data_IF_379609907367
#
_entry.id   IF_379609907367
#
_cell.length_a   1.000
_cell.length_b   1.000
_cell.length_c   1.000
_cell.angle_alpha   90.00
_cell.angle_beta   90.00
_cell.angle_gamma   90.00
#
_symmetry.space_group_name_H-M   'P 1'
#
loop_
_entity.id
_entity.type
_entity.pdbx_description
1 polymer ?
#
# COMPACT_ATOMS: atom_id res chain seq x y z
N UNK A 1 14.85 4.23 -7.92
CA UNK A 1 14.16 3.32 -7.77
C UNK A 1 12.67 3.65 -8.99
N UNK A 2 12.18 4.78 -8.87
CA UNK A 2 11.21 4.84 -9.89
C UNK A 2 11.37 4.67 -11.10
N UNK A 3 12.54 5.48 -11.37
CA UNK A 3 13.12 5.69 -12.79
C UNK A 3 13.55 4.21 -12.98
N UNK A 4 14.36 3.68 -12.53
CA UNK A 4 14.32 1.86 -12.44
C UNK A 4 13.91 0.97 -12.80
N UNK A 5 12.31 1.78 -12.65
CA UNK A 5 11.30 0.95 -12.88
C UNK A 5 10.86 1.15 -13.88
N UNK A 6 10.97 2.37 -15.01
CA UNK A 6 9.93 2.63 -15.54
C UNK A 6 9.16 3.65 -15.21
N UNK A 7 9.14 4.35 -14.35
CA UNK A 7 8.30 5.08 -13.80
C UNK A 7 8.98 6.29 -13.97
N UNK A 8 8.20 7.67 -13.70
CA UNK A 8 8.41 9.44 -12.82
C UNK A 8 8.20 9.55 -11.77
N UNK A 9 8.47 10.82 -11.14
CA UNK A 9 8.38 10.67 -9.53
C UNK A 9 8.92 9.92 -8.86
N UNK A 10 8.90 10.00 -7.43
CA UNK A 10 9.42 9.42 -6.05
C UNK A 10 8.87 7.78 -6.02
N UNK A 11 9.18 6.70 -6.24
CA UNK A 11 9.01 5.36 -5.34
C UNK A 11 10.11 5.39 -3.91
N UNK A 12 9.48 5.06 -2.73
CA UNK A 12 10.47 4.91 -1.95
C UNK A 12 11.21 3.42 -1.89
N UNK A 13 12.44 3.12 -1.20
CA UNK A 13 13.08 1.75 -0.57
C UNK A 13 11.93 1.06 0.03
N UNK A 14 11.40 -0.10 0.10
CA UNK A 14 10.59 -0.99 0.73
C UNK A 14 12.08 -0.83 2.32
N UNK A 15 13.63 -1.17 2.36
CA UNK A 15 14.50 -0.95 3.10
C UNK A 15 15.56 0.15 2.86
N UNK A 16 15.39 1.27 3.35
CA UNK A 16 16.21 2.31 2.99
C UNK A 16 17.48 2.44 4.02
N UNK A 17 18.35 2.79 4.18
CA UNK A 17 19.90 3.19 4.99
C UNK A 17 20.41 4.53 4.57
N UNK A 18 21.42 4.64 4.83
CA UNK A 18 21.96 5.87 4.26
C UNK A 18 21.86 6.84 3.25
N UNK A 19 21.77 6.25 2.47
CA UNK A 19 21.51 6.97 1.22
C UNK A 19 20.34 7.24 0.26
N UNK A 20 19.16 6.54 0.79
CA UNK A 20 18.05 6.73 0.26
C UNK A 20 17.88 5.59 -0.62
N UNK A 21 18.63 4.16 -0.93
CA UNK A 21 18.32 3.53 -2.00
C UNK A 21 17.44 2.15 -1.24
N UNK A 22 17.53 1.48 -2.24
CA UNK A 22 17.15 -0.02 -1.68
C UNK A 22 17.67 -1.24 -1.38
N UNK A 23 17.81 -1.34 0.02
CA UNK A 23 18.93 -2.24 0.47
C UNK A 23 17.66 -3.74 1.17
N UNK A 24 16.76 -3.83 0.38
CA UNK A 24 16.31 -5.11 1.02
C UNK A 24 16.51 -6.35 0.18
N UNK A 25 17.58 -7.36 0.97
CA UNK A 25 17.81 -8.45 0.61
C UNK A 25 17.34 -9.27 -0.63
N UNK A 26 17.59 -9.27 -2.03
CA UNK A 26 17.11 -10.35 -3.24
C UNK A 26 16.50 -11.94 -2.50
N UNK A 27 17.46 -12.33 -2.18
CA UNK A 27 18.10 -13.26 -1.89
C UNK A 27 18.50 -13.80 0.16
N UNK A 28 17.59 -14.67 0.17
CA UNK A 28 17.58 -15.30 1.83
C UNK A 28 17.83 -16.90 2.01
N UNK A 29 18.84 -17.19 2.98
CA UNK A 29 18.70 -18.58 2.97
C UNK A 29 17.50 -19.20 3.32
N UNK A 30 17.16 -20.41 2.70
CA UNK A 30 16.26 -20.92 3.08
C UNK A 30 16.07 -21.69 4.42
N UNK A 31 15.05 -21.61 5.27
CA UNK A 31 14.92 -21.71 6.61
C UNK A 31 15.41 -23.44 7.04
N UNK A 32 15.18 -24.40 6.43
CA UNK A 32 15.15 -25.59 6.56
C UNK A 32 16.17 -26.05 5.71
N UNK A 33 17.11 -25.52 5.17
CA UNK A 33 18.21 -26.06 4.14
C UNK A 33 19.02 -24.71 3.62
N UNK A 34 19.87 -24.67 4.29
CA UNK A 34 20.42 -23.72 4.38
C UNK A 34 21.30 -23.36 2.87
N UNK A 35 21.59 -24.36 1.93
CA UNK A 35 21.91 -24.36 0.76
C UNK A 35 21.39 -23.54 -0.14
N UNK A 36 19.97 -23.77 -0.09
CA UNK A 36 18.86 -23.05 -0.94
C UNK A 36 18.64 -21.74 -0.66
N UNK A 37 18.32 -20.96 -1.68
CA UNK A 37 18.16 -19.27 -1.59
C UNK A 37 16.76 -19.08 -1.73
N UNK A 38 15.46 -18.37 -1.16
CA UNK A 38 14.66 -18.07 -1.34
C UNK A 38 14.32 -16.25 -1.70
N UNK A 39 13.82 -16.02 -3.45
CA UNK A 39 13.61 -14.86 -3.85
C UNK A 39 12.90 -13.92 -2.82
N UNK A 40 13.23 -12.90 -2.28
CA UNK A 40 12.15 -11.70 -1.62
C UNK A 40 11.75 -10.61 -2.20
N UNK A 41 10.51 -10.66 -2.46
CA UNK A 41 9.80 -9.37 -3.63
C UNK A 41 9.83 -8.52 -3.56
N UNK A 42 9.39 -8.33 -1.24
CA UNK A 42 9.23 -6.88 -0.79
C UNK A 42 9.92 -5.63 -1.51
N UNK A 43 10.73 -5.87 -1.65
CA UNK A 43 11.83 -4.47 -2.40
C UNK A 43 12.05 -4.12 -4.10
N UNK A 44 10.89 -5.16 -4.29
CA UNK A 44 10.27 -5.13 -5.70
C UNK A 44 9.23 -4.14 -6.00
N UNK A 45 8.28 -5.14 -5.35
CA UNK A 45 6.31 -4.97 -5.35
C UNK A 45 5.47 -4.52 -4.07
N UNK A 46 6.32 -4.25 -2.73
CA UNK A 46 5.93 -4.07 -1.64
C UNK A 46 6.00 -2.66 -1.76
N UNK A 47 5.22 -1.82 -2.37
CA UNK A 47 5.03 -0.29 -3.40
C UNK A 47 4.39 0.29 -2.26
N UNK A 48 3.41 -0.02 -1.29
CA UNK A 48 2.75 1.06 -0.24
C UNK A 48 3.43 1.95 0.55
N UNK A 49 4.51 1.62 0.66
CA UNK A 49 5.73 2.44 1.77
C UNK A 49 5.47 4.11 1.10
N UNK A 50 5.09 3.99 -0.14
CA UNK A 50 5.52 5.65 -0.55
C UNK A 50 4.40 6.05 -0.30
N UNK A 51 3.33 5.85 -0.07
CA UNK A 51 1.90 6.20 0.11
C UNK A 51 1.99 6.48 1.88
N UNK A 52 2.47 5.67 2.35
CA UNK A 52 2.43 5.29 4.31
C UNK A 52 3.29 6.73 4.49
N UNK A 53 4.46 6.39 3.87
CA UNK A 53 5.30 8.18 3.72
C UNK A 53 4.26 9.32 3.80
N UNK A 54 3.87 9.83 3.10
CA UNK A 54 2.65 10.61 2.55
C UNK A 54 1.36 11.07 3.65
N UNK A 55 0.73 9.88 3.74
CA UNK A 55 -0.10 9.80 4.68
C UNK A 55 0.73 10.21 6.19
N UNK A 56 1.88 9.50 6.51
CA UNK A 56 2.53 10.04 7.74
C UNK A 56 2.62 11.49 7.92
N UNK A 57 3.11 12.29 6.69
CA UNK A 57 3.65 13.76 6.57
C UNK A 57 2.49 14.35 6.80
N UNK A 58 0.80 13.64 6.12
CA UNK A 58 -0.23 15.01 6.55
C UNK A 58 -0.66 14.41 7.60
N UNK A 59 -0.33 13.83 8.39
CA UNK A 59 -1.01 13.27 9.86
C UNK A 59 -0.37 14.14 10.77
N UNK A 60 1.35 14.25 10.45
CA UNK A 60 2.10 15.27 11.16
C UNK A 60 1.30 16.67 10.71
N UNK A 61 1.14 17.22 9.98
CA UNK A 61 0.72 18.13 9.76
C UNK A 61 -0.69 18.58 10.24
N UNK A 62 -1.53 17.84 10.37
CA UNK A 62 -2.83 18.14 10.77
C UNK A 62 -3.02 18.06 12.37
N UNK A 63 -2.07 17.28 13.08
CA UNK A 63 -1.62 17.42 14.02
C UNK A 63 -1.23 18.21 15.01
N UNK A 64 0.06 19.44 14.11
CA UNK A 64 0.92 20.12 14.65
C UNK A 64 0.23 21.45 14.03
N UNK A 65 -0.18 21.55 13.18
CA UNK A 65 -0.27 22.72 12.50
C UNK A 65 0.67 23.67 11.61
N UNK A 66 2.05 22.63 11.83
CA UNK A 66 3.20 23.15 10.87
C UNK A 66 3.06 23.56 9.52
N UNK A 67 2.88 24.83 9.04
CA UNK A 67 2.73 24.94 7.62
C UNK A 67 4.08 25.21 6.86
N UNK A 68 4.94 25.43 7.93
CA UNK A 68 6.62 25.52 7.14
C UNK A 68 6.83 24.16 6.73
N UNK A 69 6.63 23.23 7.94
CA UNK A 69 6.91 21.45 7.26
C UNK A 69 6.07 21.46 6.44
N UNK A 70 5.23 21.75 6.30
CA UNK A 70 3.99 21.31 4.99
C UNK A 70 4.36 22.09 3.58
N UNK A 71 4.57 22.90 3.75
CA UNK A 71 5.07 24.27 2.25
C UNK A 71 6.37 23.42 1.89
N UNK A 72 7.72 23.27 2.44
CA UNK A 72 8.98 23.15 2.36
C UNK A 72 9.16 21.68 2.26
N UNK A 73 8.88 20.97 2.82
CA UNK A 73 9.16 19.60 2.98
C UNK A 73 7.84 18.57 2.72
N UNK A 74 6.87 18.66 3.31
CA UNK A 74 5.47 17.62 3.02
C UNK A 74 4.96 17.49 1.85
N UNK A 75 4.31 18.82 1.03
CA UNK A 75 3.93 18.85 -0.01
C UNK A 75 5.11 18.20 -1.18
N UNK A 76 5.76 18.75 -1.13
CA UNK A 76 7.07 18.61 -2.06
C UNK A 76 6.97 16.97 -2.60
N UNK A 77 7.17 16.06 -1.21
CA UNK A 77 7.54 15.06 -1.28
C UNK A 77 5.86 14.74 -1.64
N UNK A 78 5.12 14.86 -0.98
CA UNK A 78 3.45 14.10 -1.38
C UNK A 78 3.67 14.14 -2.69
N UNK A 79 3.68 15.51 -3.27
CA UNK A 79 3.51 15.40 -5.26
C UNK A 79 4.34 14.44 -5.57
N UNK A 80 5.33 14.71 -5.37
CA UNK A 80 6.75 13.98 -6.01
C UNK A 80 6.34 12.32 -6.20
N UNK A 81 5.82 11.44 -5.00
CA UNK A 81 4.73 10.19 -5.10
C UNK A 81 3.99 10.33 -5.43
N UNK A 82 3.22 11.49 -5.66
CA UNK A 82 1.39 11.65 -6.30
C UNK A 82 2.00 10.92 -7.77
N UNK A 83 3.18 11.50 -8.24
CA UNK A 83 3.63 11.68 -9.84
C UNK A 83 3.70 10.05 -10.07
N UNK A 84 4.33 9.56 -9.09
CA UNK A 84 4.47 7.76 -9.31
C UNK A 84 3.32 7.29 -9.05
N UNK A 85 2.02 7.55 -8.22
CA UNK A 85 1.01 6.64 -8.28
C UNK A 85 0.22 6.57 -9.05
N UNK A 86 0.36 7.96 -10.00
CA UNK A 86 -0.51 8.53 -10.83
C UNK A 86 -0.01 7.70 -12.43
N UNK A 87 1.44 7.16 -12.39
CA UNK A 87 1.45 6.16 -13.47
C UNK A 87 1.65 4.66 -13.11
N UNK A 88 1.74 4.72 -11.74
CA UNK A 88 1.57 3.29 -11.38
C UNK A 88 0.25 2.56 -11.33
N UNK A 89 -0.92 3.20 -11.78
CA UNK A 89 -2.32 3.15 -11.89
C UNK A 89 -2.77 2.63 -12.84
N UNK A 90 -2.43 1.38 -13.74
CA UNK A 90 -2.89 0.66 -14.92
C UNK A 90 -4.56 1.13 -15.34
N UNK A 91 -4.74 1.39 -16.49
CA UNK A 91 -6.03 1.81 -17.12
C UNK A 91 -6.80 0.59 -17.75
N UNK A 92 -8.02 -0.05 -17.25
CA UNK A 92 -7.91 -1.58 -17.51
C UNK A 92 -9.61 -1.13 -17.86
N UNK A 93 -9.74 -1.18 -19.09
CA UNK A 93 -11.43 -0.22 -19.80
C UNK A 93 -11.79 0.88 -18.77
N UNK A 94 -12.84 0.96 -18.14
CA UNK A 94 -13.42 1.96 -17.55
C UNK A 94 -13.00 2.01 -15.95
N UNK A 95 -11.90 1.28 -15.43
CA UNK A 95 -11.13 1.28 -14.59
C UNK A 95 -10.13 1.19 -14.21
N UNK A 96 -9.23 1.50 -13.19
CA UNK A 96 -7.53 1.54 -12.67
C UNK A 96 -7.30 0.57 -11.90
N UNK A 97 -6.40 -0.33 -12.64
CA UNK A 97 -5.86 -1.22 -11.38
C UNK A 97 -4.45 -1.29 -10.87
N UNK A 98 -4.04 -1.60 -9.67
CA UNK A 98 -2.79 -2.17 -9.25
C UNK A 98 -2.25 -3.10 -9.27
N UNK A 99 -1.70 -3.98 -10.19
CA UNK A 99 -1.15 -5.25 -10.42
C UNK A 99 0.15 -5.34 -9.84
N UNK A 100 0.71 -6.81 -9.60
CA UNK A 100 2.05 -7.10 -9.28
C UNK A 100 2.42 -6.71 -8.02
N UNK A 101 1.94 -7.06 -7.08
CA UNK A 101 1.87 -6.19 -5.73
C UNK A 101 2.18 -7.50 -4.35
N UNK A 102 2.79 -6.73 -3.59
CA UNK A 102 2.31 -7.20 -2.03
C UNK A 102 1.83 -5.86 -0.99
N UNK A 103 1.02 -6.54 -0.66
CA UNK A 103 0.14 -5.43 0.49
C UNK A 103 0.75 -5.75 2.21
N UNK A 104 0.15 -5.55 2.81
CA UNK A 104 0.95 -5.58 4.00
C UNK A 104 1.16 -6.75 4.80
N UNK A 105 0.41 -7.28 4.09
CA UNK A 105 0.62 -9.17 4.38
C UNK A 105 1.58 -9.60 3.27
N UNK A 106 3.01 -9.79 3.74
CA UNK A 106 3.66 -10.29 3.10
C UNK A 106 3.67 -11.85 3.11
N UNK A 107 2.67 -12.59 3.33
CA UNK A 107 2.55 -13.99 3.35
C UNK A 107 1.86 -13.92 1.65
N UNK A 108 1.34 -12.86 1.27
CA UNK A 108 1.01 -13.11 -0.37
C UNK A 108 1.53 -12.12 -1.00
N UNK A 109 2.26 -12.64 -2.33
CA UNK A 109 2.93 -11.97 -3.44
C UNK A 109 2.31 -11.79 -4.51
N UNK A 110 3.07 -11.41 -5.43
CA UNK A 110 2.20 -11.43 -6.56
C UNK A 110 0.62 -11.31 -6.78
N UNK A 111 0.70 -10.31 -6.03
CA UNK A 111 -1.15 -10.13 -5.89
C UNK A 111 -1.44 -8.82 -6.38
N UNK A 112 -3.11 -8.76 -7.05
CA UNK A 112 -3.51 -7.43 -7.65
C UNK A 112 -4.75 -6.76 -7.15
N UNK A 113 -4.86 -5.53 -7.27
CA UNK A 113 -5.52 -4.95 -6.31
C UNK A 113 -5.88 -4.77 -4.62
N UNK A 114 -4.31 -5.51 -4.36
CA UNK A 114 -4.81 -5.26 -2.80
C UNK A 114 -5.17 -4.09 -2.32
N UNK A 115 -6.09 -4.23 -2.05
CA UNK A 115 -7.64 -3.31 -1.24
C UNK A 115 -6.34 -2.17 -0.49
N UNK A 116 -5.75 -2.69 0.48
CA UNK A 116 -4.80 -1.42 1.82
C UNK A 116 -4.22 -0.49 0.60
N UNK A 117 -3.05 -1.09 -0.34
CA UNK A 117 -2.48 -0.19 -1.44
C UNK A 117 -3.12 0.42 -2.29
N UNK A 118 -4.89 0.22 -2.65
CA UNK A 118 -5.22 0.72 -3.97
C UNK A 118 -6.11 2.43 -2.89
N UNK A 119 -6.71 1.65 -1.48
CA UNK A 119 -7.11 2.73 -0.80
C UNK A 119 -6.10 3.85 -0.49
N UNK A 120 -5.03 3.50 0.31
CA UNK A 120 -4.15 4.59 0.48
C UNK A 120 -3.60 5.33 -0.61
N UNK A 121 -3.25 4.63 -2.22
CA UNK A 121 -2.98 5.74 -3.11
C UNK A 121 -4.09 6.36 -3.89
N UNK A 122 -5.42 6.18 -3.14
CA UNK A 122 -6.73 6.60 -3.43
C UNK A 122 -6.51 7.85 -2.81
N UNK A 123 -6.56 7.57 -1.13
CA UNK A 123 -6.21 8.45 -0.04
C UNK A 123 -5.21 9.93 -0.11
N UNK A 124 -3.86 9.23 -0.96
CA UNK A 124 -2.69 9.81 -1.70
C UNK A 124 -3.03 10.88 -2.49
N UNK A 125 -3.27 10.64 -3.69
CA UNK A 125 -3.89 10.98 -4.70
C UNK A 125 -4.97 12.53 -4.33
N UNK A 126 -5.74 12.19 -3.24
CA UNK A 126 -6.80 12.92 -3.07
C UNK A 126 -5.74 13.94 -2.02
N UNK A 127 -5.32 13.42 -1.29
CA UNK A 127 -4.36 14.64 -0.81
C UNK A 127 -3.06 15.51 -1.58
N UNK A 128 -2.75 15.06 -2.31
CA UNK A 128 -2.09 15.45 -3.55
C UNK A 128 -2.75 16.46 -4.00
N UNK A 129 -3.85 16.86 -4.66
CA UNK A 129 -4.71 17.25 -5.26
C UNK A 129 -5.18 18.65 -4.09
N UNK A 130 -5.34 18.56 -2.73
CA UNK A 130 -5.83 19.61 -1.38
C UNK A 130 -4.84 20.25 -1.51
N UNK A 131 -3.56 19.59 -1.24
CA UNK A 131 -2.06 19.90 -1.02
C UNK A 131 -1.80 20.85 -2.05
N UNK A 132 -2.09 20.90 -3.09
CA UNK A 132 -1.75 21.73 -4.58
C UNK A 132 -2.84 23.22 -4.47
N UNK A 133 -4.26 22.59 -3.88
CA UNK A 133 -4.68 23.69 -4.00
C UNK A 133 -4.60 24.98 -2.72
N UNK A 134 -4.33 24.41 -1.31
CA UNK A 134 -3.65 24.55 -0.40
C UNK A 134 -2.64 25.77 -0.36
N UNK A 135 -1.40 25.36 -1.59
CA UNK A 135 -0.31 25.68 -1.77
C UNK A 135 -0.05 26.47 -2.45
N UNK A 136 -1.54 26.75 -3.65
CA UNK A 136 -1.89 28.00 -4.84
C UNK A 136 -2.20 28.71 -3.96
N UNK A 137 -3.59 28.59 -2.53
CA UNK A 137 -3.31 30.16 -2.10
C UNK A 137 -2.92 30.31 -1.14
N UNK A 138 -2.10 29.60 -0.31
CA UNK A 138 -0.93 29.91 0.82
C UNK A 138 0.56 30.47 0.19
N UNK A 139 1.28 29.95 -0.83
CA UNK A 139 2.31 30.32 -1.51
C UNK A 139 1.96 29.82 -3.35
N UNK A 140 1.68 30.72 -3.51
CA UNK A 140 1.17 30.24 -5.06
C UNK A 140 2.97 30.24 -6.07
N UNK A 141 3.59 31.08 -5.49
CA UNK A 141 5.22 31.08 -5.97
C UNK A 141 5.66 29.73 -5.79
N UNK A 142 5.37 29.10 -4.82
CA UNK A 142 5.78 27.51 -4.44
C UNK A 142 5.16 26.31 -5.07
N UNK A 143 4.09 26.88 -5.35
CA UNK A 143 3.22 25.83 -6.11
C UNK A 143 3.29 25.68 -7.82
N UNK A 144 3.94 27.29 -8.52
CA UNK A 144 3.92 27.60 -9.69
C UNK A 144 5.19 26.39 -9.63
N UNK A 145 6.16 26.96 -8.72
CA UNK A 145 7.27 26.29 -8.96
C UNK A 145 7.84 24.59 -9.39
N UNK A 146 6.74 24.35 -8.29
CA UNK A 146 6.08 22.54 -8.09
C UNK A 146 5.55 21.83 -9.89
N UNK A 147 4.54 22.74 -9.62
CA UNK A 147 4.14 22.36 -10.95
C UNK A 147 5.10 22.54 -12.12
N UNK A 148 5.74 23.69 -12.44
CA UNK A 148 6.67 23.55 -13.50
C UNK A 148 7.91 22.39 -13.35
N UNK A 149 8.45 21.99 -12.23
CA UNK A 149 9.48 21.23 -11.57
C UNK A 149 8.63 19.82 -12.31
N UNK A 150 7.27 19.10 -11.60
CA UNK A 150 6.97 17.74 -11.81
C UNK A 150 5.78 17.94 -12.42
N UNK A 151 5.89 18.94 -13.87
CA UNK A 151 5.03 18.86 -15.05
C UNK A 151 3.56 18.62 -14.39
N UNK A 152 3.17 19.41 -13.69
CA UNK A 152 1.56 18.71 -13.00
C UNK A 152 0.96 19.59 -14.17
N UNK A 153 0.68 19.20 -15.32
CA UNK A 153 -0.31 19.40 -16.03
C UNK A 153 -1.46 19.25 -15.76
N UNK A 154 -2.48 20.51 -16.62
CA UNK A 154 -3.91 19.91 -16.34
C UNK A 154 -4.14 18.63 -16.70
N UNK A 155 -3.81 18.04 -17.69
CA UNK A 155 -3.98 16.61 -17.92
C UNK A 155 -3.69 15.67 -17.11
N UNK A 156 -2.25 15.65 -16.44
CA UNK A 156 -1.95 15.05 -15.52
C UNK A 156 -3.30 14.94 -13.85
N UNK A 157 -3.52 16.29 -13.77
CA UNK A 157 -3.84 16.24 -12.58
C UNK A 157 -5.51 15.52 -13.06
N UNK A 158 -6.03 15.72 -13.93
CA UNK A 158 -7.49 15.31 -14.78
C UNK A 158 -7.41 13.60 -14.24
N UNK A 159 -5.95 13.56 -14.75
CA UNK A 159 -5.77 11.83 -14.66
C UNK A 159 -5.67 11.09 -13.26
N UNK A 160 -4.84 11.99 -12.58
CA UNK A 160 -5.09 11.78 -10.98
C UNK A 160 -6.79 11.27 -10.37
N UNK A 161 -7.50 12.09 -11.08
CA UNK A 161 -9.20 12.24 -10.52
C UNK A 161 -10.13 11.22 -11.14
N UNK A 162 -9.54 10.73 -12.26
CA UNK A 162 -10.10 9.51 -13.03
C UNK A 162 -9.35 8.27 -12.10
N UNK A 163 -8.12 8.39 -11.64
CA UNK A 163 -7.08 7.21 -10.91
C UNK A 163 -8.14 7.40 -10.21
N UNK A 164 -8.34 8.21 -8.97
CA UNK A 164 -9.48 8.34 -7.65
C UNK A 164 -10.62 7.72 -7.53
N UNK A 165 -11.43 8.34 -8.83
CA UNK A 165 -12.45 7.96 -9.09
C UNK A 165 -12.87 6.51 -9.54
N UNK A 166 -12.13 6.01 -10.11
CA UNK A 166 -12.19 4.64 -11.18
C UNK A 166 -10.94 3.35 -10.78
N UNK A 167 -10.16 4.03 -9.72
CA UNK A 167 -9.30 3.06 -8.93
C UNK A 167 -10.09 1.57 -8.40
N UNK A 168 -9.98 0.40 -8.62
CA UNK A 168 -10.83 -0.65 -8.11
C UNK A 168 -10.42 -1.03 -6.32
N UNK A 169 -11.43 -1.17 -6.01
CA UNK A 169 -11.96 -1.62 -4.85
C UNK A 169 -12.73 -2.21 -4.18
N UNK A 170 -12.43 -3.30 -3.60
CA UNK A 170 -12.68 -4.63 -3.55
C UNK A 170 -13.54 -4.75 -2.37
N UNK A 171 -14.79 -4.07 -2.50
CA UNK A 171 -16.01 -4.02 -1.41
C UNK A 171 -17.02 -4.53 -1.59
N UNK A 172 -17.92 -5.50 -1.10
CA UNK A 172 -19.57 -5.63 -1.19
C UNK A 172 -20.13 -4.43 -0.73
N UNK A 173 -20.49 -3.80 -1.71
CA UNK A 173 -21.76 -2.68 -0.76
C UNK A 173 -22.74 -3.08 -0.33
N UNK A 174 -22.94 -4.68 -0.09
CA UNK A 174 -24.04 -5.02 0.45
C UNK A 174 -24.08 -5.37 1.76
N UNK A 175 -22.76 -5.98 2.30
CA UNK A 175 -22.13 -6.29 3.57
C UNK A 175 -20.89 -5.86 4.28
N UNK A 176 -20.87 -5.12 3.33
CA UNK A 176 -19.40 -3.89 3.85
C UNK A 176 -17.82 -4.96 3.84
N UNK A 177 -17.81 -6.03 3.43
CA UNK A 177 -17.19 -6.97 3.50
C UNK A 177 -16.04 -6.36 2.54
N UNK A 178 -14.35 -6.32 2.64
CA UNK A 178 -13.67 -6.11 1.82
C UNK A 178 -12.97 -7.42 1.72
N UNK A 179 -12.89 -7.37 0.34
CA UNK A 179 -11.72 -8.68 -0.08
C UNK A 179 -10.21 -7.86 -0.20
N UNK A 180 -9.23 -8.97 0.46
CA UNK A 180 -8.02 -7.95 0.95
C UNK A 180 -7.03 -7.73 -0.45
N UNK A 181 -7.47 -8.89 -1.92
CA UNK A 181 -6.74 -8.83 -2.80
C UNK A 181 -7.70 -9.45 -3.79
N UNK A 182 -8.01 -8.97 -5.45
CA UNK A 182 -8.45 -9.95 -6.38
C UNK A 182 -8.18 -11.61 -5.85
N UNK A 183 -9.24 -12.51 -5.55
CA UNK A 183 -8.97 -13.65 -5.81
C UNK A 183 -8.84 -14.27 -4.48
N UNK A 184 -8.69 -13.06 -3.24
CA UNK A 184 -8.50 -13.54 -1.78
C UNK A 184 -9.27 -14.77 -1.17
N UNK A 185 -10.57 -14.48 -1.50
CA UNK A 185 -11.59 -15.01 -0.97
C UNK A 185 -11.90 -16.89 -1.74
N UNK A 186 -11.35 -16.97 -3.05
CA UNK A 186 -11.55 -18.28 -3.28
C UNK A 186 -10.15 -19.21 -3.32
N UNK A 187 -9.81 -18.47 -1.76
CA UNK A 187 -8.14 -19.65 -1.38
C UNK A 187 -8.16 -20.20 -0.59
N UNK A 188 -7.72 -21.18 -0.01
CA UNK A 188 -7.99 -22.44 0.63
C UNK A 188 -8.53 -21.63 2.29
N UNK A 189 -9.29 -22.09 3.16
CA UNK A 189 -9.41 -21.88 4.60
C UNK A 189 -7.91 -22.36 5.17
N UNK A 190 -7.77 -22.14 6.27
CA UNK A 190 -6.80 -23.21 7.34
C UNK A 190 -7.88 -23.69 8.08
N UNK A 191 -7.13 -24.90 8.34
CA UNK A 191 -7.63 -25.91 9.38
C UNK A 191 -6.88 -25.56 10.80
N UNK A 192 -7.26 -24.44 11.63
CA UNK A 192 -5.76 -23.92 12.51
C UNK A 192 -6.11 -25.38 13.75
N UNK A 193 -7.09 -26.66 13.88
CA UNK A 193 -7.13 -27.51 14.60
C UNK A 193 -5.76 -28.34 14.31
N UNK A 194 -5.03 -28.29 12.95
CA UNK A 194 -4.13 -28.73 12.55
C UNK A 194 -2.73 -28.15 12.73
N UNK A 195 -2.92 -27.22 13.53
CA UNK A 195 -2.09 -26.07 13.67
C UNK A 195 -1.64 -25.86 15.22
N UNK A 196 -2.52 -26.62 16.15
CA UNK A 196 -2.39 -26.34 17.78
C UNK A 196 -0.85 -26.22 18.35
N UNK A 197 -0.58 -25.63 19.08
CA UNK A 197 0.81 -25.86 19.68
C UNK A 197 2.04 -25.74 18.30
N UNK A 198 1.73 -24.97 17.27
CA UNK A 198 2.87 -25.09 16.21
C UNK A 198 3.75 -24.38 17.02
N UNK A 199 5.25 -23.88 16.88
CA UNK A 199 6.40 -23.45 16.98
C UNK A 199 6.77 -22.22 16.01
N UNK A 200 6.27 -22.75 14.88
CA UNK A 200 6.91 -21.72 13.47
C UNK A 200 5.46 -21.33 13.02
N UNK A 201 5.71 -20.05 12.08
CA UNK A 201 5.57 -19.08 11.84
C UNK A 201 4.58 -20.67 10.58
N UNK A 202 3.20 -19.85 9.85
CA UNK A 202 2.74 -20.98 8.80
C UNK A 202 3.14 -20.86 7.19
N UNK A 203 3.86 -19.58 7.47
CA UNK A 203 4.89 -19.68 6.21
C UNK A 203 6.27 -20.66 6.23
N UNK A 204 6.78 -20.63 7.66
CA UNK A 204 7.60 -21.69 7.85
C UNK A 204 7.20 -23.12 7.33
N UNK A 205 6.41 -23.30 7.91
CA UNK A 205 5.68 -24.84 7.74
C UNK A 205 4.59 -25.27 6.31
N UNK A 206 4.56 -24.13 5.60
CA UNK A 206 4.07 -24.48 4.07
C UNK A 206 4.42 -23.85 3.43
N UNK A 207 5.89 -23.19 3.52
CA UNK A 207 6.46 -22.56 2.63
C UNK A 207 6.06 -21.35 1.51
N UNK A 208 6.72 -20.28 1.32
CA UNK A 208 6.36 -19.26 0.31
C UNK A 208 5.16 -19.11 -0.55
N UNK A 209 5.37 -20.47 -1.34
CA UNK A 209 4.70 -20.83 -2.70
C UNK A 209 3.39 -21.22 -2.11
N UNK A 210 3.14 -22.52 -0.86
CA UNK A 210 2.48 -23.30 -0.12
C UNK A 210 1.56 -21.97 0.44
N UNK A 211 2.00 -21.15 1.43
CA UNK A 211 1.12 -20.09 1.94
C UNK A 211 0.35 -19.16 1.24
N UNK A 212 0.72 -18.74 0.24
CA UNK A 212 0.09 -18.05 -1.08
C UNK A 212 -1.32 -18.41 -1.41
N UNK A 213 -1.26 -19.80 -1.00
CA UNK A 213 -3.15 -20.70 -1.39
C UNK A 213 -3.80 -20.23 -0.63
N UNK A 214 -3.39 -20.25 0.74
CA UNK A 214 -4.40 -19.57 1.93
C UNK A 214 -4.89 -18.82 2.30
N UNK A 215 -6.26 -18.70 3.13
CA UNK A 215 -6.33 -17.45 3.56
C UNK A 215 -5.90 -17.34 5.14
N UNK A 216 -4.94 -16.98 4.86
CA UNK A 216 -3.88 -16.64 6.50
C UNK A 216 -2.76 -15.60 5.87
N UNK A 217 -3.28 -14.84 7.00
CA UNK A 217 -2.12 -13.05 6.86
C UNK A 217 -1.11 -13.31 7.89
N UNK A 218 0.05 -12.50 7.18
CA UNK A 218 1.22 -12.62 8.20
C UNK A 218 0.86 -11.33 9.72
N UNK A 219 0.33 -10.10 9.17
CA UNK A 219 0.08 -9.53 10.04
C UNK A 219 -1.25 -9.07 9.58
N UNK A 220 -2.00 -7.64 9.71
CA UNK A 220 -2.98 -6.76 9.73
C UNK A 220 -3.00 -6.26 8.15
N UNK A 221 -3.89 -6.32 7.88
CA UNK A 221 -3.69 -5.66 5.83
C UNK A 221 -5.15 -4.57 5.94
N UNK A 222 -6.49 -5.77 5.58
CA UNK A 222 -7.23 -5.06 5.67
C UNK A 222 -8.21 -4.50 7.08
N UNK A 223 -7.27 -4.69 7.91
CA UNK A 223 -7.56 -4.49 9.29
C UNK A 223 -6.39 -2.90 9.76
N UNK A 224 -5.40 -2.73 9.12
CA UNK A 224 -4.46 -1.59 8.98
C UNK A 224 -5.27 -0.74 7.95
N UNK A 225 -5.88 -1.05 6.73
CA UNK A 225 -6.87 0.12 5.99
C UNK A 225 -8.04 0.90 7.20
N UNK A 226 -8.40 -0.04 7.61
CA UNK A 226 -9.74 0.38 8.84
C UNK A 226 -8.79 0.69 10.06
N UNK A 227 -8.10 0.70 10.50
CA UNK A 227 -7.12 1.67 11.56
C UNK A 227 -7.05 3.13 11.06
N UNK A 228 -6.24 3.01 9.72
CA UNK A 228 -5.59 4.35 9.72
C UNK A 228 -6.63 5.51 8.65
N UNK A 229 -7.71 4.73 8.23
CA UNK A 229 -8.91 5.31 7.44
C UNK A 229 -10.27 5.16 8.49
N UNK A 230 -10.25 5.02 9.46
CA UNK A 230 -11.15 4.67 10.38
C UNK A 230 -12.55 5.23 10.10
N UNK A 231 -12.14 6.99 10.48
CA UNK A 231 -13.57 7.88 9.65
C UNK A 231 -14.21 7.86 8.52
N UNK A 232 -13.68 6.89 7.63
CA UNK A 232 -14.22 6.66 5.99
C UNK A 232 -14.97 5.25 6.29
N UNK A 233 -15.47 4.66 7.04
CA UNK A 233 -16.02 3.31 7.38
C UNK A 233 -17.10 3.51 8.23
N UNK A 234 -18.28 2.80 8.06
CA UNK A 234 -19.39 2.57 8.89
C UNK A 234 -19.01 1.46 10.17
N UNK A 235 -19.55 1.14 11.21
CA UNK A 235 -19.62 -0.16 12.34
C UNK A 235 -19.37 -1.02 11.74
N UNK A 236 -20.24 -1.21 10.69
CA UNK A 236 -20.92 -2.29 10.20
C UNK A 236 -19.46 -3.14 9.20
N UNK A 237 -19.08 -2.17 8.49
CA UNK A 237 -18.10 -2.43 7.92
C UNK A 237 -16.79 -2.92 8.67
N UNK A 238 -16.22 -2.33 9.63
CA UNK A 238 -15.46 -2.35 10.77
C UNK A 238 -15.69 -3.61 11.44
N UNK A 239 -17.04 -3.67 12.43
CA UNK A 239 -17.46 -5.05 12.60
C UNK A 239 -17.39 -6.37 11.45
N UNK A 240 -17.55 -6.67 10.82
CA UNK A 240 -17.62 -7.70 9.83
C UNK A 240 -16.28 -7.94 8.78
N UNK A 241 -15.51 -7.08 9.28
CA UNK A 241 -14.37 -7.25 8.31
C UNK A 241 -13.12 -7.41 9.84
N UNK A 242 -13.21 -7.25 10.80
CA UNK A 242 -12.86 -7.68 12.03
C UNK A 242 -13.17 -9.29 12.10
N UNK A 243 -14.17 -9.84 12.24
CA UNK A 243 -14.54 -11.01 12.49
C UNK A 243 -14.21 -11.63 11.15
N UNK A 244 -13.81 -11.08 9.96
CA UNK A 244 -13.29 -12.07 8.96
C UNK A 244 -11.98 -12.44 8.99
N UNK A 245 -11.40 -11.19 9.26
CA UNK A 245 -9.92 -11.23 9.09
C UNK A 245 -8.97 -11.69 10.20
N UNK A 246 -9.58 -11.09 12.21
CA UNK A 246 -8.92 -11.44 12.89
C UNK A 246 -8.26 -12.87 13.42
N UNK A 247 -9.92 -13.66 12.63
CA UNK A 247 -9.22 -15.35 13.44
C UNK A 247 -8.23 -15.79 11.89
N UNK A 248 -8.13 -15.36 11.16
CA UNK A 248 -7.20 -15.36 9.98
C UNK A 248 -6.22 -15.35 9.63
N UNK A 249 -5.34 -14.00 11.02
CA UNK A 249 -3.90 -13.03 11.10
C UNK A 249 -3.35 -14.45 12.42
N UNK A 250 -1.92 -14.75 11.59
CA UNK A 250 -1.21 -15.26 12.23
C UNK A 250 -0.62 -14.94 13.40
N UNK A 251 -1.03 -14.05 14.85
CA UNK A 251 -0.95 -13.82 15.76
C UNK A 251 0.16 -14.75 16.48
N UNK A 252 -0.45 -16.22 16.75
CA UNK A 252 0.46 -17.33 18.20
C UNK A 252 1.93 -17.11 17.66
N UNK A 253 2.76 -16.92 16.50
CA UNK A 253 3.72 -16.69 16.35
C UNK A 253 4.76 -15.11 16.01
N UNK A 254 4.97 -14.45 17.21
CA UNK A 254 5.37 -12.76 16.97
C UNK A 254 7.31 -13.39 16.76
N UNK A 255 7.50 -13.04 15.23
CA UNK A 255 8.89 -12.67 14.74
C UNK A 255 9.56 -11.73 15.97
#
# INVERSE_FOLDING_TARGET
>A
KAQDNSFTGAQYAWESAETGEEVTPTWVPHSHDKSKLIRIWTGDIEIHISADIAYAMHQFWQVTGDNDFWRDVGIPILLETAVFWGERAEQEGDKFAIRDVIGPDEYHDHVDNNVFTNRMVQCHLETALDALDWLTDRAPECASMLKSRLDLTPARLAHWRRVIDDLIILQDPSTGLIEQFEGFFQLKEVDWSTYVGRTESMQQLLGIEGVNKYQVLKQADVLMLLCLLRNQFDHQTLQVNWDYYHPRTDHSYRS
#
